data_IF_748955123997
#
_entry.id   IF_748955123997
#
_cell.length_a   1.000
_cell.length_b   1.000
_cell.length_c   1.000
_cell.angle_alpha   90.00
_cell.angle_beta   90.00
_cell.angle_gamma   90.00
#
_symmetry.space_group_name_H-M   'P 1'
#
loop_
_entity.id
_entity.type
_entity.pdbx_description
1 polymer ?
#
# COMPACT_ATOMS: atom_id res chain seq x y z
N UNK A 1 -8.69 -1.02 -3.73
CA UNK A 1 -7.44 -1.51 -3.94
C UNK A 1 -6.81 -1.82 -4.86
N UNK A 2 -6.46 -1.24 -6.10
CA UNK A 2 -5.46 -1.58 -7.17
C UNK A 2 -3.91 -2.47 -6.77
N UNK A 3 -3.50 -3.54 -7.46
CA UNK A 3 -1.95 -4.14 -7.10
C UNK A 3 -1.74 -4.26 -7.84
N UNK A 4 -0.56 -3.79 -8.09
CA UNK A 4 0.77 -3.73 -9.19
C UNK A 4 1.88 -4.14 -8.03
N UNK A 5 2.88 -5.12 -9.51
CA UNK A 5 3.97 -5.82 -8.99
C UNK A 5 5.02 -5.44 -9.96
N UNK A 6 6.26 -5.03 -9.46
CA UNK A 6 6.65 -4.44 -10.05
C UNK A 6 8.59 -4.83 -9.69
N UNK A 7 9.42 -4.85 -10.34
CA UNK A 7 10.84 -5.48 -10.26
C UNK A 7 11.75 -4.84 -9.29
N UNK A 8 11.53 -3.39 -9.27
CA UNK A 8 12.23 -2.42 -8.46
C UNK A 8 11.66 -1.90 -7.34
N UNK A 9 12.26 -2.53 -6.25
CA UNK A 9 11.81 -1.91 -4.65
C UNK A 9 11.50 -0.41 -4.73
N UNK A 10 10.17 0.11 -4.86
CA UNK A 10 10.04 1.58 -4.96
C UNK A 10 9.22 1.52 -3.59
N UNK A 11 10.27 2.33 -2.74
CA UNK A 11 9.87 2.79 -1.16
C UNK A 11 9.04 3.86 -0.91
N UNK A 12 9.44 5.13 -1.61
CA UNK A 12 9.04 6.26 -1.53
C UNK A 12 8.06 7.50 -2.45
N UNK A 13 7.47 6.44 -3.65
CA UNK A 13 6.55 6.78 -4.33
C UNK A 13 6.01 5.98 -5.54
N UNK A 14 5.01 6.54 -5.19
CA UNK A 14 3.91 5.52 -6.07
C UNK A 14 3.87 5.63 -7.83
N UNK A 15 4.19 4.48 -8.47
CA UNK A 15 4.88 4.00 -9.27
C UNK A 15 3.09 4.67 -10.44
N UNK A 16 2.12 4.74 -9.85
CA UNK A 16 1.02 5.41 -10.45
C UNK A 16 0.46 6.32 -10.86
N UNK A 17 0.32 7.22 -9.81
CA UNK A 17 0.23 8.52 -9.29
C UNK A 17 1.15 9.93 -9.26
N UNK A 18 2.26 8.90 -8.83
CA UNK A 18 3.76 9.56 -8.10
C UNK A 18 3.61 10.18 -7.43
N UNK A 19 2.63 10.17 -6.25
CA UNK A 19 2.47 10.75 -5.21
C UNK A 19 3.43 9.95 -4.59
N UNK A 20 4.07 10.86 -2.95
CA UNK A 20 4.81 10.77 -2.76
C UNK A 20 4.74 11.17 -0.54
N UNK A 21 5.99 10.92 -0.04
CA UNK A 21 5.85 11.63 1.68
C UNK A 21 4.41 10.95 2.02
N UNK A 22 3.38 11.87 2.88
CA UNK A 22 2.02 11.47 3.43
C UNK A 22 1.42 10.64 2.94
N UNK A 23 1.42 10.68 1.33
CA UNK A 23 0.72 9.57 0.72
C UNK A 23 0.92 8.48 0.10
N UNK A 24 1.80 7.90 0.80
CA UNK A 24 2.25 6.96 0.54
C UNK A 24 2.98 6.55 1.66
N UNK A 25 2.73 5.01 2.00
CA UNK A 25 3.04 4.33 3.40
C UNK A 25 3.32 2.97 3.33
N UNK A 26 4.49 2.65 4.01
CA UNK A 26 5.46 1.42 3.95
C UNK A 26 4.09 0.58 4.54
N UNK A 27 4.08 -0.83 4.16
CA UNK A 27 3.28 -1.62 4.37
C UNK A 27 3.77 -2.98 4.72
N UNK A 28 3.73 -4.03 5.79
CA UNK A 28 4.26 -5.16 5.91
C UNK A 28 3.49 -6.03 6.43
N UNK A 29 3.28 -7.09 5.87
CA UNK A 29 2.27 -8.59 5.88
C UNK A 29 2.61 -9.84 5.29
N UNK A 30 2.59 -10.67 7.02
CA UNK A 30 3.51 -11.94 6.80
C UNK A 30 5.12 -11.99 6.18
N UNK A 31 5.76 -10.91 6.70
CA UNK A 31 6.91 -10.64 5.87
C UNK A 31 7.13 -10.00 4.55
N UNK A 32 6.33 -9.96 3.69
CA UNK A 32 6.29 -9.04 2.37
C UNK A 32 5.76 -8.01 2.07
N UNK A 33 6.83 -7.33 1.84
CA UNK A 33 6.29 -5.85 2.08
C UNK A 33 6.17 -5.66 0.61
N UNK A 34 5.71 -3.87 1.38
CA UNK A 34 5.18 -3.01 -0.46
C UNK A 34 5.10 -1.71 -0.02
N UNK A 35 4.32 -1.02 -0.76
CA UNK A 35 4.15 0.59 -0.91
C UNK A 35 2.64 0.82 -0.88
N UNK A 36 1.78 0.87 -0.02
CA UNK A 36 0.46 1.71 -0.45
C UNK A 36 0.68 3.42 -0.37
N UNK A 37 -0.22 3.71 -1.63
CA UNK A 37 -0.47 4.63 -2.06
C UNK A 37 -2.33 5.09 -1.52
N UNK A 38 -2.30 6.05 -0.57
CA UNK A 38 -3.58 6.48 0.33
C UNK A 38 -3.72 7.28 -1.04
N UNK A 39 -3.02 8.30 -1.94
CA UNK A 39 -3.91 9.06 -2.90
C UNK A 39 -4.95 8.37 -3.75
N UNK A 40 -4.59 7.70 -4.67
CA UNK A 40 -4.73 6.64 -5.91
C UNK A 40 -5.35 5.33 -5.48
N UNK A 41 -5.14 4.72 -3.93
CA UNK A 41 -5.56 3.81 -3.49
C UNK A 41 -4.87 2.44 -4.20
N UNK A 42 -3.84 2.08 -4.49
CA UNK A 42 -2.96 1.15 -4.80
C UNK A 42 -1.83 0.45 -4.67
N UNK A 43 -2.04 -0.69 -3.84
CA UNK A 43 -0.58 -1.32 -3.42
C UNK A 43 0.18 -1.59 -4.52
N UNK A 44 1.50 -1.32 -4.20
CA UNK A 44 2.65 -1.68 -4.56
C UNK A 44 3.28 -2.69 -4.30
N UNK A 45 4.05 -3.87 -4.76
CA UNK A 45 4.35 -5.14 -4.13
C UNK A 45 5.78 -5.74 -5.11
N UNK A 46 6.52 -6.34 -4.36
CA UNK A 46 7.89 -6.58 -5.37
C UNK A 46 7.79 -8.20 -5.76
N UNK A 47 6.74 -8.87 -5.04
CA UNK A 47 6.29 -10.12 -5.81
C UNK A 47 5.31 -10.28 -5.54
N UNK A 48 4.95 -11.21 -5.77
CA UNK A 48 3.38 -12.08 -6.69
C UNK A 48 3.26 -12.55 -5.28
N UNK A 49 1.77 -12.61 -4.89
CA UNK A 49 1.30 -12.00 -3.75
C UNK A 49 1.01 -14.21 -3.84
N UNK A 50 1.15 -14.72 -2.82
CA UNK A 50 1.36 -16.03 -2.85
C UNK A 50 0.08 -16.80 -2.63
N UNK A 51 -1.12 -15.95 -2.00
CA UNK A 51 -2.29 -16.43 -1.93
C UNK A 51 -3.36 -15.54 -1.71
N UNK A 52 -4.84 -15.72 -1.75
CA UNK A 52 -5.78 -14.70 -1.15
C UNK A 52 -6.13 -14.58 -0.27
N UNK A 53 -5.15 -15.37 0.80
CA UNK A 53 -5.59 -14.58 1.82
C UNK A 53 -4.45 -13.61 2.37
N UNK A 54 -3.36 -13.67 1.72
CA UNK A 54 -2.22 -12.76 2.14
C UNK A 54 -3.35 -11.40 1.52
N UNK A 55 -3.67 -11.44 -0.10
CA UNK A 55 -4.12 -10.36 -0.29
C UNK A 55 -5.54 -9.82 0.37
N UNK A 56 -5.76 -10.24 1.07
CA UNK A 56 -6.88 -10.20 2.00
C UNK A 56 -6.65 -9.38 2.99
N UNK A 57 -5.39 -9.64 3.61
CA UNK A 57 -4.66 -9.25 4.88
C UNK A 57 -3.98 -8.19 4.33
N UNK A 58 -3.33 -7.77 3.53
CA UNK A 58 -3.01 -6.43 3.07
C UNK A 58 -4.12 -5.33 2.53
N UNK A 59 -5.30 -5.99 2.37
CA UNK A 59 -6.63 -4.59 1.52
C UNK A 59 -7.02 -4.60 3.21
N UNK A 60 -7.48 -5.41 4.37
CA UNK A 60 -7.27 -5.25 5.97
C UNK A 60 -6.76 -3.82 6.04
N UNK A 61 -5.17 -4.61 6.64
CA UNK A 61 -4.44 -3.25 6.55
C UNK A 61 -4.22 -1.95 6.02
N UNK A 62 -4.74 -1.77 4.36
CA UNK A 62 -4.68 -0.47 3.56
C UNK A 62 -5.65 0.56 3.96
N UNK A 63 -7.01 -0.04 4.47
CA UNK A 63 -8.28 -0.14 4.69
C UNK A 63 -7.70 0.65 6.15
N UNK A 64 -7.50 0.02 7.47
CA UNK A 64 -6.78 0.66 8.54
C UNK A 64 -6.24 1.71 8.47
N UNK A 65 -4.50 1.72 7.51
CA UNK A 65 -3.95 3.04 7.43
C UNK A 65 -4.45 4.12 6.87
N UNK A 66 -5.85 3.93 5.74
CA UNK A 66 -6.85 4.77 4.97
C UNK A 66 -7.56 5.59 5.69
N UNK A 67 -8.35 5.04 7.16
CA UNK A 67 -9.32 5.43 7.91
C UNK A 67 -8.64 6.39 8.77
N UNK A 68 -7.15 5.80 9.95
CA UNK A 68 -6.18 6.29 10.91
C UNK A 68 -5.85 7.80 10.03
N UNK A 69 -5.81 8.02 8.95
CA UNK A 69 -5.31 9.03 8.54
C UNK A 69 -6.08 10.05 8.02
N UNK A 70 -7.49 9.62 7.21
CA UNK A 70 -8.41 10.26 7.47
C UNK A 70 -8.64 11.08 9.12
N UNK A 71 -8.67 10.14 9.79
CA UNK A 71 -8.85 10.97 11.13
C UNK A 71 -8.00 11.90 11.71
N UNK A 72 -6.57 11.65 11.08
CA UNK A 72 -6.07 12.67 11.63
C UNK A 72 -5.72 13.95 10.69
N UNK A 73 -6.64 13.82 9.05
CA UNK A 73 -6.79 14.83 8.89
C UNK A 73 -7.99 16.08 9.20
N UNK A 74 -8.86 15.13 10.08
CA UNK A 74 -10.02 15.68 10.48
C UNK A 74 -10.55 15.96 11.73
N UNK A 75 -9.12 16.14 12.36
CA UNK A 75 -8.96 16.91 13.92
C UNK A 75 -8.03 18.50 13.02
#
# INVERSE_FOLDING_TARGET
>A
MRVQIIDEKQLEICSICKATGKWVEPVCVNGIEGLYCLKCDTLTLNEHLPSKLVYLAFKKKCLEIKEKKSNQLTM
#
